data_IF_291181371494
#
_entry.id   IF_291181371494
#
_cell.length_a   1.000
_cell.length_b   1.000
_cell.length_c   1.000
_cell.angle_alpha   90.00
_cell.angle_beta   90.00
_cell.angle_gamma   90.00
#
_symmetry.space_group_name_H-M   'P 1'
#
loop_
_entity.id
_entity.type
_entity.pdbx_description
1 polymer ?
#
# COMPACT_ATOMS: atom_id res chain seq x y z
N UNK A 1 -28.22 -10.64 -25.30
CA UNK A 1 -26.81 -10.95 -24.13
C UNK A 1 -26.55 -9.74 -24.35
N UNK A 2 -26.27 -8.78 -23.89
CA UNK A 2 -25.83 -7.50 -23.73
C UNK A 2 -24.50 -7.80 -23.23
N UNK A 3 -23.05 -7.85 -23.86
CA UNK A 3 -21.59 -7.98 -22.95
C UNK A 3 -21.49 -6.33 -22.60
N UNK A 4 -21.22 -6.39 -21.45
CA UNK A 4 -20.76 -5.34 -20.74
C UNK A 4 -19.35 -5.03 -21.44
N UNK A 5 -19.34 -3.57 -22.50
CA UNK A 5 -18.43 -2.73 -22.73
C UNK A 5 -17.85 -1.76 -21.32
N UNK A 6 -16.43 -3.15 -21.47
CA UNK A 6 -15.54 -2.56 -20.47
C UNK A 6 -14.37 -1.56 -20.70
N UNK A 7 -14.54 -0.47 -21.65
CA UNK A 7 -14.07 0.36 -22.75
C UNK A 7 -13.83 2.38 -22.24
N UNK A 8 -14.53 2.37 -21.25
CA UNK A 8 -14.85 3.78 -20.75
C UNK A 8 -14.10 4.01 -19.45
N UNK A 9 -14.02 3.25 -18.59
CA UNK A 9 -13.02 3.69 -17.69
C UNK A 9 -11.97 4.16 -16.85
N UNK A 10 -11.14 4.22 -18.11
CA UNK A 10 -10.06 5.21 -17.92
C UNK A 10 -9.70 6.12 -18.61
N UNK A 11 -10.70 7.15 -18.86
CA UNK A 11 -11.10 8.13 -19.78
C UNK A 11 -10.33 9.64 -18.88
N UNK A 12 -10.08 9.07 -17.63
CA UNK A 12 -9.28 9.99 -16.46
C UNK A 12 -8.19 10.39 -16.77
N UNK A 13 -7.46 11.50 -17.09
CA UNK A 13 -5.75 11.83 -17.23
C UNK A 13 -5.70 10.81 -15.28
N UNK A 14 -3.85 10.55 -15.54
CA UNK A 14 -3.49 9.98 -13.79
C UNK A 14 -3.37 11.68 -13.33
N UNK A 15 -4.17 11.87 -11.75
CA UNK A 15 -3.75 12.51 -11.27
C UNK A 15 -3.43 12.79 -9.74
N UNK A 16 -2.43 14.25 -9.13
CA UNK A 16 -2.10 13.98 -8.20
C UNK A 16 -2.50 13.22 -6.85
N UNK A 17 -4.33 13.67 -6.49
CA UNK A 17 -5.13 12.84 -6.03
C UNK A 17 -5.08 11.36 -5.91
N UNK A 18 -4.86 10.67 -7.11
CA UNK A 18 -4.84 9.54 -7.20
C UNK A 18 -4.19 8.49 -6.16
N UNK A 19 -2.59 9.31 -5.70
CA UNK A 19 -1.76 9.35 -4.56
C UNK A 19 -1.92 9.15 -3.26
N UNK A 20 -3.43 9.59 -3.46
CA UNK A 20 -3.72 9.62 -1.52
C UNK A 20 -3.93 7.69 -1.40
N UNK A 21 -4.11 7.29 -1.82
CA UNK A 21 -4.62 5.40 -1.77
C UNK A 21 -3.04 4.88 -1.13
N UNK A 22 -1.71 6.04 -1.82
CA UNK A 22 -0.34 5.35 -0.75
C UNK A 22 -0.53 6.02 0.83
N UNK A 23 -1.30 7.44 1.23
CA UNK A 23 -1.34 8.39 2.13
C UNK A 23 -2.27 7.45 3.37
N UNK A 24 -3.15 6.62 2.21
CA UNK A 24 -4.15 5.79 3.34
C UNK A 24 -3.43 4.68 3.92
N UNK A 25 -2.58 4.19 2.97
CA UNK A 25 -1.78 3.09 3.15
C UNK A 25 -0.13 3.85 4.17
N UNK A 26 0.81 3.18 4.54
CA UNK A 26 1.61 3.56 5.08
C UNK A 26 2.36 4.53 4.83
N UNK A 27 2.33 5.39 3.70
CA UNK A 27 3.06 6.18 2.86
C UNK A 27 3.12 7.89 3.97
N UNK A 28 3.95 8.87 3.55
CA UNK A 28 3.99 9.43 4.20
C UNK A 28 3.65 10.97 3.36
N UNK A 29 3.59 12.11 3.96
CA UNK A 29 4.07 13.29 3.25
C UNK A 29 4.34 14.29 3.86
N UNK A 30 5.39 15.31 3.75
CA UNK A 30 6.50 15.96 4.22
C UNK A 30 6.20 17.64 3.40
N UNK A 31 6.21 18.26 3.82
CA UNK A 31 5.85 19.76 3.48
C UNK A 31 7.57 19.99 3.50
N UNK A 32 8.36 20.35 2.50
CA UNK A 32 9.79 20.93 2.21
C UNK A 32 9.87 22.31 1.26
N UNK A 33 10.51 23.37 2.31
CA UNK A 33 10.36 24.54 1.90
C UNK A 33 8.69 24.82 1.06
N UNK A 34 8.73 25.51 -0.25
CA UNK A 34 7.01 25.90 -0.54
C UNK A 34 6.82 24.31 -1.21
N UNK A 35 7.38 23.50 -1.37
CA UNK A 35 6.58 22.19 -1.99
C UNK A 35 6.02 21.03 -0.73
N UNK A 36 5.62 20.11 -1.35
CA UNK A 36 5.69 18.51 -0.26
C UNK A 36 6.62 17.52 -0.78
N UNK A 37 6.62 16.32 -0.45
CA UNK A 37 7.35 15.21 -0.73
C UNK A 37 6.16 14.02 -0.17
N UNK A 38 5.82 12.99 -1.15
CA UNK A 38 5.07 12.06 -1.07
C UNK A 38 6.27 10.98 -0.90
N UNK A 39 6.20 9.42 0.34
CA UNK A 39 7.29 8.62 -0.01
C UNK A 39 6.58 7.82 0.76
N UNK A 40 6.77 6.32 0.37
CA UNK A 40 6.00 4.84 0.94
C UNK A 40 7.37 4.04 0.92
N UNK A 41 7.68 3.17 2.36
CA UNK A 41 8.28 2.04 2.24
C UNK A 41 7.39 0.92 2.14
N UNK A 42 7.81 0.15 1.04
CA UNK A 42 7.30 -1.06 0.45
C UNK A 42 8.27 -2.45 0.56
N UNK A 43 7.93 -3.68 0.90
CA UNK A 43 8.24 -5.04 1.50
C UNK A 43 9.18 -5.60 0.04
N UNK A 44 8.55 -5.02 -1.30
CA UNK A 44 8.83 -5.74 -2.36
C UNK A 44 9.45 -5.01 -3.87
N UNK A 45 10.80 -4.98 -4.61
CA UNK A 45 11.07 -3.92 -4.88
C UNK A 45 9.85 -3.49 -6.11
N UNK A 46 9.19 -4.69 -6.71
CA UNK A 46 8.24 -4.56 -7.23
C UNK A 46 7.38 -3.84 -7.52
N UNK A 47 6.74 -3.54 -5.65
CA UNK A 47 5.92 -2.39 -5.65
C UNK A 47 6.48 -0.93 -5.51
N UNK A 48 7.46 -1.01 -5.08
CA UNK A 48 8.30 0.48 -5.63
C UNK A 48 8.34 1.08 -6.84
N UNK A 49 8.39 -0.15 -8.02
CA UNK A 49 8.69 0.07 -9.04
C UNK A 49 7.11 0.71 -9.78
N UNK A 50 6.27 -0.22 -9.56
CA UNK A 50 5.00 0.22 -10.15
C UNK A 50 4.32 1.32 -9.57
N UNK A 51 4.68 1.54 -8.24
CA UNK A 51 4.61 3.06 -7.74
C UNK A 51 5.14 3.99 -7.96
N UNK A 52 6.37 3.89 -8.35
CA UNK A 52 6.80 4.92 -9.50
C UNK A 52 6.21 5.41 -10.58
N UNK A 53 5.68 4.04 -10.85
CA UNK A 53 4.83 4.62 -12.71
C UNK A 53 4.11 5.34 -12.40
N UNK A 54 3.03 4.87 -11.33
CA UNK A 54 2.00 5.48 -11.06
C UNK A 54 2.18 7.53 -10.65
N UNK A 55 3.42 7.43 -10.09
CA UNK A 55 3.81 8.43 -9.97
C UNK A 55 4.04 9.93 -10.70
N UNK A 56 5.10 8.87 -12.01
CA UNK A 56 5.60 9.53 -13.12
C UNK A 56 4.03 9.76 -14.11
N UNK A 57 2.87 8.89 -14.07
CA UNK A 57 2.23 8.66 -14.70
C UNK A 57 0.97 10.25 -13.72
N UNK A 58 1.28 10.82 -12.73
CA UNK A 58 0.96 12.08 -12.46
C UNK A 58 1.33 13.00 -12.71
N UNK A 59 2.31 13.05 -13.65
CA UNK A 59 3.35 13.95 -14.13
C UNK A 59 4.36 13.74 -12.71
N UNK A 60 4.52 13.77 -11.51
CA UNK A 60 5.57 13.78 -10.92
C UNK A 60 6.61 12.39 -10.53
N UNK A 61 8.11 13.27 -10.92
CA UNK A 61 9.05 11.98 -10.95
C UNK A 61 9.14 11.89 -9.79
N UNK A 62 9.43 10.31 -9.90
CA UNK A 62 10.23 9.74 -8.74
C UNK A 62 11.73 8.81 -8.55
N UNK A 63 11.64 8.53 -7.32
CA UNK A 63 13.27 8.20 -7.27
C UNK A 63 12.71 7.03 -6.41
N UNK A 64 13.26 6.21 -7.00
CA UNK A 64 13.30 4.86 -5.68
C UNK A 64 15.16 4.49 -5.26
N UNK A 65 14.51 4.59 -3.85
CA UNK A 65 15.65 4.06 -2.66
C UNK A 65 15.34 2.79 -1.98
N UNK A 66 16.05 2.99 -0.77
CA UNK A 66 16.32 1.62 0.04
C UNK A 66 16.41 2.75 1.62
N UNK A 67 15.78 1.79 2.19
CA UNK A 67 16.19 2.60 4.03
C UNK A 67 17.44 2.10 4.16
N UNK A 68 18.24 2.55 5.22
CA UNK A 68 19.00 2.17 6.05
C UNK A 68 19.41 0.18 6.51
N UNK A 69 17.94 -0.47 6.61
CA UNK A 69 17.36 -1.81 6.76
C UNK A 69 17.51 -2.14 5.22
N UNK A 70 17.94 -1.49 4.25
CA UNK A 70 17.40 -2.52 2.59
C UNK A 70 16.18 -2.70 2.15
N UNK A 71 15.06 -1.53 3.07
CA UNK A 71 13.73 -2.12 2.72
C UNK A 71 13.70 -0.79 1.62
N UNK A 72 13.03 -1.32 0.29
CA UNK A 72 12.37 -0.70 -0.92
C UNK A 72 11.62 0.87 -0.53
N UNK A 73 12.07 1.93 -0.97
CA UNK A 73 11.52 3.20 -0.80
C UNK A 73 11.28 3.39 -1.82
N UNK A 74 10.15 4.38 -2.40
CA UNK A 74 10.31 4.99 -3.60
C UNK A 74 9.15 6.01 -3.41
N UNK A 75 9.88 7.49 -3.43
CA UNK A 75 9.41 8.97 -3.24
C UNK A 75 9.32 9.89 -4.42
N UNK A 76 8.27 10.68 -4.06
CA UNK A 76 8.31 11.97 -5.25
C UNK A 76 9.93 12.79 -5.16
N UNK A 77 9.74 13.54 -6.20
CA UNK A 77 10.87 15.18 -5.76
C UNK A 77 9.68 15.75 -5.11
N UNK A 78 10.32 16.99 -4.93
CA UNK A 78 9.26 18.05 -4.12
C UNK A 78 8.29 18.75 -5.32
N UNK A 79 7.52 19.17 -4.88
CA UNK A 79 6.48 19.50 -5.30
C UNK A 79 5.57 20.51 -4.79
N UNK A 80 4.68 21.81 -5.90
CA UNK A 80 4.03 22.37 -5.04
C UNK A 80 2.59 22.01 -5.70
N UNK A 81 2.43 21.06 -6.05
CA UNK A 81 0.50 20.32 -6.61
C UNK A 81 0.66 19.67 -5.30
N UNK A 82 1.36 18.57 -3.95
CA UNK A 82 1.67 17.90 -3.25
C UNK A 82 1.45 18.67 -1.93
N UNK A 83 1.28 20.10 -1.91
CA UNK A 83 0.72 21.11 -0.57
C UNK A 83 -0.61 21.03 -0.36
N UNK A 84 -1.21 20.84 -1.27
CA UNK A 84 -2.97 20.66 -0.76
C UNK A 84 -3.00 19.07 -0.04
N UNK A 85 -2.56 18.33 -0.83
CA UNK A 85 -2.74 17.06 -0.05
C UNK A 85 -1.95 16.83 1.42
N UNK A 86 -0.97 17.68 1.08
CA UNK A 86 -0.57 17.35 2.65
C UNK A 86 -1.33 18.46 3.78
N UNK A 87 -1.80 19.42 3.57
CA UNK A 87 -2.78 20.18 4.37
C UNK A 87 -3.69 19.48 4.62
N UNK A 88 -4.52 18.99 3.63
CA UNK A 88 -5.48 17.76 3.93
C UNK A 88 -5.62 16.13 4.50
N UNK A 89 -4.24 15.98 4.53
CA UNK A 89 -3.91 14.21 4.91
C UNK A 89 -3.09 14.26 6.47
N UNK A 90 -2.37 15.94 6.78
CA UNK A 90 -2.09 15.95 8.17
C UNK A 90 -2.27 17.20 8.80
N UNK A 91 -2.82 16.48 9.96
CA UNK A 91 -3.46 17.33 11.20
C UNK A 91 -2.14 17.92 12.01
N UNK A 92 -1.46 19.14 12.16
CA UNK A 92 -0.24 19.87 12.89
C UNK A 92 0.70 18.34 12.59
N UNK A 93 1.10 17.17 13.69
CA UNK A 93 2.60 16.27 12.85
C UNK A 93 1.88 15.03 12.86
N UNK A 94 0.16 14.74 12.88
CA UNK A 94 -0.49 13.35 12.87
C UNK A 94 -1.01 13.25 11.09
N UNK A 95 -0.47 12.34 10.66
CA UNK A 95 -1.34 11.75 9.74
C UNK A 95 -2.93 11.46 9.76
N UNK A 96 -4.03 12.64 9.16
CA UNK A 96 -5.60 11.69 9.54
C UNK A 96 -6.43 12.55 8.21
N UNK A 97 -6.97 10.90 8.02
CA UNK A 97 -7.65 10.37 6.70
C UNK A 97 -8.77 11.89 6.85
N UNK A 98 -8.84 12.36 5.63
CA UNK A 98 -9.89 13.40 5.44
C UNK A 98 -11.43 12.67 5.40
N UNK A 99 -12.64 13.74 5.97
CA UNK A 99 -13.73 12.82 6.55
C UNK A 99 -14.75 12.53 5.03
N UNK A 100 -14.15 13.12 3.91
CA UNK A 100 -15.08 12.90 2.84
C UNK A 100 -13.88 12.11 1.92
N UNK A 101 -13.23 11.74 2.03
CA UNK A 101 -12.43 10.62 1.43
C UNK A 101 -12.92 9.44 0.89
N UNK A 102 -13.51 9.17 -0.13
CA UNK A 102 -13.53 7.57 -1.12
C UNK A 102 -12.49 7.41 -2.27
N UNK A 103 -12.16 6.22 -2.27
CA UNK A 103 -10.82 6.50 -2.90
C UNK A 103 -11.92 5.75 -4.35
N UNK A 104 -11.26 6.23 -5.36
CA UNK A 104 -11.69 5.71 -6.55
C UNK A 104 -10.56 4.44 -7.21
N UNK A 105 -10.53 4.46 -8.52
CA UNK A 105 -10.46 2.86 -8.66
C UNK A 105 -8.40 3.14 -8.57
N UNK A 106 -7.97 4.23 -8.61
CA UNK A 106 -6.60 4.48 -8.73
C UNK A 106 -6.12 4.59 -7.33
N UNK A 107 -6.50 4.82 -6.61
CA UNK A 107 -6.41 5.20 -5.29
C UNK A 107 -6.63 3.79 -4.15
N UNK A 108 -7.20 3.07 -5.10
CA UNK A 108 -7.34 1.35 -4.57
C UNK A 108 -6.46 0.85 -4.89
N UNK A 109 -5.77 1.08 -5.90
CA UNK A 109 -4.60 0.43 -6.48
C UNK A 109 -3.09 0.57 -6.04
N UNK A 110 -3.17 2.41 -5.35
CA UNK A 110 -2.35 2.75 -5.11
C UNK A 110 -2.22 2.26 -3.64
N UNK A 111 -3.33 2.26 -3.07
CA UNK A 111 -3.14 1.55 -1.36
C UNK A 111 -3.26 0.21 -1.45
N UNK A 112 -3.74 -0.61 -2.37
CA UNK A 112 -3.18 -2.24 -2.62
C UNK A 112 -1.56 -2.58 -2.41
N UNK A 113 -0.79 -1.70 -3.56
CA UNK A 113 0.67 -1.81 -3.78
C UNK A 113 1.31 -1.40 -2.74
N UNK A 114 0.96 -0.17 -1.92
CA UNK A 114 1.06 -0.14 -0.64
C UNK A 114 0.98 -1.12 0.47
N UNK A 115 0.31 -1.25 0.88
CA UNK A 115 -0.34 -2.16 1.83
C UNK A 115 -0.57 -3.60 1.77
N UNK A 116 -1.18 -3.72 1.00
CA UNK A 116 -1.99 -5.31 0.12
C UNK A 116 -0.97 -6.14 0.48
N UNK A 117 -1.46 -7.29 1.30
CA UNK A 117 -0.85 -8.49 1.97
C UNK A 117 -1.44 -9.57 0.78
N UNK A 118 -0.74 -11.04 0.54
CA UNK A 118 -1.65 -11.97 0.73
C UNK A 118 -2.36 -12.61 1.91
N UNK A 119 -3.35 -12.74 1.93
CA UNK A 119 -3.69 -13.51 3.34
C UNK A 119 -2.68 -14.98 3.61
N UNK A 120 -2.58 -14.30 4.48
CA UNK A 120 -1.65 -15.83 4.89
C UNK A 120 -2.49 -17.01 4.97
N UNK A 121 -2.44 -17.90 3.89
CA UNK A 121 -2.70 -19.35 4.09
C UNK A 121 -2.49 -20.03 5.31
N UNK A 122 -2.96 -19.66 6.64
CA UNK A 122 -2.44 -20.44 7.52
C UNK A 122 -2.49 -21.93 6.95
N UNK A 123 -1.44 -22.61 6.95
CA UNK A 123 -1.21 -24.08 7.34
C UNK A 123 -2.60 -24.69 8.11
N UNK A 124 -3.27 -24.62 7.59
CA UNK A 124 -4.70 -25.68 8.43
C UNK A 124 -3.37 -26.76 9.22
N UNK A 125 -2.94 -26.33 10.48
CA UNK A 125 -2.37 -26.98 10.94
C UNK A 125 -2.69 -28.37 11.08
N UNK A 126 -2.04 -29.97 10.58
CA UNK A 126 -2.44 -31.02 11.24
C UNK A 126 -2.39 -31.01 11.87
N UNK A 127 -3.90 -30.93 12.73
CA UNK A 127 -4.42 -32.08 13.75
C UNK A 127 -4.15 -33.34 12.87
N UNK A 128 -2.85 -33.83 12.42
CA UNK A 128 -3.21 -35.42 12.57
C UNK A 128 -2.09 -36.00 13.81
N UNK A 129 -2.69 -36.73 14.50
CA UNK A 129 -2.67 -38.06 15.19
C UNK A 129 -1.48 -37.32 16.75
N UNK A 130 -2.66 -37.11 17.48
CA UNK A 130 -2.49 -37.96 19.00
C UNK A 130 -1.97 -39.32 18.68
N UNK A 131 -1.11 -39.26 19.56
CA UNK A 131 -0.05 -40.81 19.17
C UNK A 131 -1.24 -41.23 19.90
N UNK A 132 -1.36 -42.53 19.41
CA UNK A 132 -1.96 -44.61 19.85
C UNK A 132 -0.97 -44.72 20.87
N UNK A 133 -0.82 -44.28 22.16
CA UNK A 133 -0.17 -44.56 23.40
C UNK A 133 -0.80 -46.09 23.74
N UNK A 134 -0.37 -47.05 23.30
CA UNK A 134 -0.97 -48.77 23.97
C UNK A 134 -0.75 -48.90 25.24
N UNK A 135 -2.31 -48.44 25.87
CA UNK A 135 -1.98 -48.68 27.46
C UNK A 135 -1.50 -49.92 28.04
N UNK A 136 -0.25 -50.47 28.57
CA UNK A 136 0.57 -51.22 29.08
C UNK A 136 -0.40 -51.89 30.14
N UNK A 137 -1.03 -52.91 29.87
CA UNK A 137 -1.57 -53.83 31.33
C UNK A 137 -0.93 -54.30 32.05
N UNK A 138 -0.75 -53.62 33.46
CA UNK A 138 -0.39 -54.17 34.57
C UNK A 138 -0.73 -55.63 34.91
N UNK A 139 -0.22 -56.45 34.92
CA UNK A 139 -0.73 -57.61 36.26
C UNK A 139 -0.10 -57.56 37.68
N UNK A 140 -1.32 -57.51 37.79
CA UNK A 140 -1.12 -57.43 39.54
C UNK A 140 -0.97 -59.19 39.70
N UNK A 141 -0.11 -59.60 40.66
CA UNK A 141 -0.04 -60.92 41.37
C UNK A 141 -0.79 -60.44 42.62
#
# INVERSE_FOLDING_TARGET
>A
MSQLSFFSAESVPPAVADLTGVLAATGQIVVVGDGARLSVVVEHPWRAAALADMMLEAGLPPEIGQTDEDTPLVRTAVDPRLRPLAAQWTRGAVKTVPPQWLPGPRELRAWTLAAGAPRPTATCWAWTRTRRTPIRRWRRR
#
